data_IF_637348266358
#
_entry.id   IF_637348266358
#
_cell.length_a   1.000
_cell.length_b   1.000
_cell.length_c   1.000
_cell.angle_alpha   90.00
_cell.angle_beta   90.00
_cell.angle_gamma   90.00
#
_symmetry.space_group_name_H-M   'P 1'
#
loop_
_entity.id
_entity.type
_entity.pdbx_description
1 polymer ?
#
# COMPACT_ATOMS: atom_id res chain seq x y z
N UNK A 1 29.59 16.70 15.05
CA UNK A 1 29.73 18.05 14.69
C UNK A 1 28.93 18.35 13.80
N UNK A 2 27.72 19.74 13.76
CA UNK A 2 26.79 19.74 12.83
C UNK A 2 27.42 20.84 11.90
N UNK A 3 26.75 20.68 10.41
CA UNK A 3 27.15 21.58 9.35
C UNK A 3 27.19 22.98 9.42
N UNK A 4 26.34 23.27 10.61
CA UNK A 4 26.66 25.10 10.73
C UNK A 4 28.06 25.27 11.63
N UNK A 5 28.46 24.53 12.71
CA UNK A 5 29.74 24.37 13.19
C UNK A 5 31.04 24.59 12.42
N UNK A 6 31.16 23.59 11.03
CA UNK A 6 31.57 23.09 10.22
C UNK A 6 31.74 24.71 9.03
N UNK A 7 30.60 24.93 9.18
CA UNK A 7 30.32 26.39 8.14
C UNK A 7 31.24 27.53 8.69
N UNK A 8 30.66 27.61 9.95
CA UNK A 8 31.45 29.00 10.98
C UNK A 8 32.94 28.60 10.62
N UNK A 9 33.65 27.55 11.22
CA UNK A 9 34.69 27.54 10.75
C UNK A 9 35.46 27.43 9.93
N UNK A 10 34.63 27.21 8.92
CA UNK A 10 35.24 27.59 7.30
C UNK A 10 35.18 28.79 6.42
N UNK A 11 34.40 29.76 7.25
CA UNK A 11 33.85 31.26 6.98
C UNK A 11 32.79 30.71 5.41
N UNK A 12 32.03 29.65 5.45
CA UNK A 12 31.23 29.46 4.57
C UNK A 12 29.88 29.28 5.14
N UNK A 13 29.09 29.06 3.92
CA UNK A 13 27.63 29.17 4.41
C UNK A 13 27.26 27.33 4.57
N UNK A 14 26.23 26.90 5.14
CA UNK A 14 26.30 25.31 5.63
C UNK A 14 25.95 24.86 4.24
N UNK A 15 25.06 25.48 3.34
CA UNK A 15 25.12 25.09 2.09
C UNK A 15 26.17 24.57 1.27
N UNK A 16 27.14 25.69 1.17
CA UNK A 16 28.24 25.18 0.12
C UNK A 16 28.96 24.08 1.15
N UNK A 17 29.14 24.25 2.24
CA UNK A 17 30.23 22.91 3.59
C UNK A 17 29.01 21.32 2.52
N UNK A 18 27.97 21.75 2.58
CA UNK A 18 27.19 20.43 2.43
C UNK A 18 27.39 19.55 0.90
N UNK A 19 27.45 21.18 -0.27
CA UNK A 19 28.19 20.34 -1.61
C UNK A 19 29.70 19.80 -1.44
N UNK A 20 30.19 20.43 -0.78
CA UNK A 20 31.69 20.71 -0.89
C UNK A 20 31.81 18.80 -0.35
N UNK A 21 30.33 18.26 0.74
CA UNK A 21 30.70 17.31 1.34
C UNK A 21 30.18 16.13 0.15
N UNK A 22 29.52 16.51 -0.47
CA UNK A 22 28.42 15.73 -1.29
C UNK A 22 29.82 15.54 -2.50
N UNK A 23 30.76 16.44 -2.87
CA UNK A 23 31.76 16.89 -3.92
C UNK A 23 32.97 15.67 -2.99
N UNK A 24 32.88 15.52 -2.01
CA UNK A 24 34.32 14.84 -0.88
C UNK A 24 33.78 13.15 -1.06
N UNK A 25 32.71 13.20 -1.15
CA UNK A 25 31.74 11.90 -1.04
C UNK A 25 31.57 11.45 0.69
N UNK A 26 31.66 12.47 1.51
CA UNK A 26 31.69 12.50 2.70
C UNK A 26 30.55 12.62 3.39
N UNK A 27 29.64 12.76 2.39
CA UNK A 27 27.75 12.57 2.82
C UNK A 27 27.45 11.51 2.62
N UNK A 28 26.77 10.09 3.94
CA UNK A 28 26.46 9.11 3.79
C UNK A 28 25.92 9.34 2.30
N UNK A 29 25.65 8.23 1.06
CA UNK A 29 25.05 7.90 -0.06
C UNK A 29 23.30 7.98 0.44
N UNK A 30 22.63 8.92 -0.02
CA UNK A 30 21.15 9.06 -0.06
C UNK A 30 20.55 7.53 -0.40
N UNK A 31 21.58 6.91 -1.43
CA UNK A 31 21.21 5.59 -2.63
C UNK A 31 22.24 4.39 -2.02
N UNK A 32 21.62 3.75 -0.47
CA UNK A 32 22.07 2.67 -0.32
C UNK A 32 21.50 1.66 -1.87
N UNK A 33 21.95 0.65 -2.07
CA UNK A 33 21.46 -0.68 -2.76
C UNK A 33 20.25 -0.87 -1.81
N UNK A 34 18.88 -1.62 -2.24
CA UNK A 34 18.42 -2.49 -1.96
C UNK A 34 18.68 -3.73 -1.36
N UNK A 35 18.39 -4.10 -0.20
CA UNK A 35 18.69 -5.27 0.36
C UNK A 35 17.28 -6.21 -0.31
N UNK A 36 17.65 -7.68 -0.15
CA UNK A 36 16.54 -8.80 -0.55
C UNK A 36 15.67 -8.33 0.72
N UNK A 37 15.92 -8.83 1.50
CA UNK A 37 15.18 -8.34 2.59
C UNK A 37 13.99 -6.82 2.77
N UNK A 38 14.39 -5.83 2.24
CA UNK A 38 13.51 -5.03 2.21
C UNK A 38 12.86 -4.60 0.66
N UNK A 39 13.18 -5.72 -0.05
CA UNK A 39 12.65 -5.81 -1.47
C UNK A 39 11.21 -7.25 -1.21
N UNK A 40 11.85 -7.97 -0.37
CA UNK A 40 10.17 -8.70 0.16
C UNK A 40 9.44 -8.18 0.81
N UNK A 41 9.55 -7.63 1.86
CA UNK A 41 8.73 -6.80 2.72
C UNK A 41 8.11 -5.82 1.92
N UNK A 42 8.47 -5.71 0.61
CA UNK A 42 7.49 -4.68 -0.31
C UNK A 42 6.71 -5.56 -1.26
N UNK A 43 7.25 -6.95 -1.51
CA UNK A 43 6.64 -7.37 -2.26
C UNK A 43 5.53 -8.50 -1.62
N UNK A 44 5.60 -8.42 -0.44
CA UNK A 44 4.87 -9.36 0.44
C UNK A 44 3.75 -8.13 1.29
N UNK A 45 4.37 -7.66 1.48
CA UNK A 45 3.31 -6.37 2.58
C UNK A 45 2.39 -5.41 1.72
N UNK A 46 3.14 -4.55 1.05
CA UNK A 46 2.88 -3.76 0.24
C UNK A 46 1.97 -4.35 -1.03
N UNK A 47 1.79 -5.54 -1.56
CA UNK A 47 0.67 -6.11 -2.15
C UNK A 47 -0.46 -6.45 -1.50
N UNK A 48 0.11 -6.87 -0.27
CA UNK A 48 -1.48 -7.50 0.88
C UNK A 48 -2.15 -5.83 0.90
N UNK A 49 -1.64 -4.64 0.74
CA UNK A 49 -2.42 -3.49 1.20
C UNK A 49 -1.49 -2.84 2.35
N UNK A 50 -0.73 -3.15 3.09
CA UNK A 50 -0.18 -2.72 3.81
C UNK A 50 0.05 -0.92 3.58
N UNK A 51 0.15 -0.43 5.00
CA UNK A 51 0.39 1.75 5.13
C UNK A 51 1.99 1.52 4.51
N UNK A 52 2.17 2.72 3.62
CA UNK A 52 3.65 2.88 3.45
C UNK A 52 4.03 3.49 4.66
N UNK A 53 3.27 4.27 5.64
CA UNK A 53 4.16 4.72 6.56
C UNK A 53 3.91 3.68 7.50
N UNK A 54 3.48 2.59 7.68
CA UNK A 54 3.90 1.61 8.72
C UNK A 54 5.03 0.69 7.95
N UNK A 55 5.12 0.79 6.52
CA UNK A 55 6.34 -0.06 5.79
C UNK A 55 7.38 0.86 6.02
N UNK A 56 7.43 2.36 6.28
CA UNK A 56 8.80 2.80 5.91
C UNK A 56 9.29 3.26 8.20
N UNK A 57 8.58 2.44 8.79
CA UNK A 57 8.82 2.28 9.80
C UNK A 57 9.86 0.71 9.98
N UNK A 58 9.21 -0.18 9.07
CA UNK A 58 10.37 -1.34 9.24
C UNK A 58 11.36 -1.09 8.18
N UNK A 59 11.30 0.09 7.12
CA UNK A 59 12.33 0.07 5.85
C UNK A 59 13.50 1.73 6.76
N UNK A 60 14.40 1.68 8.03
CA UNK A 60 14.99 2.40 8.55
C UNK A 60 16.08 3.24 7.71
N UNK A 61 15.60 4.22 7.15
CA UNK A 61 16.90 5.26 6.15
C UNK A 61 15.88 5.14 5.02
N UNK A 62 15.04 4.63 4.53
CA UNK A 62 14.05 4.50 3.23
C UNK A 62 12.88 5.35 3.46
N UNK A 63 12.99 6.46 2.39
CA UNK A 63 11.54 7.43 2.42
C UNK A 63 10.26 6.79 1.75
N UNK A 64 9.01 7.07 1.81
CA UNK A 64 7.74 6.49 1.37
C UNK A 64 8.01 6.75 0.02
N UNK A 65 8.34 7.87 -0.13
CA UNK A 65 8.46 8.14 -2.00
C UNK A 65 9.53 7.08 -2.55
N UNK A 66 10.50 6.67 -1.64
CA UNK A 66 11.65 5.51 -2.12
C UNK A 66 11.01 4.63 -2.77
N UNK A 67 10.12 3.65 -1.32
CA UNK A 67 9.45 2.65 -1.25
C UNK A 67 8.24 2.55 -2.23
N UNK A 68 7.91 3.74 -2.97
CA UNK A 68 7.22 3.61 -4.00
C UNK A 68 7.63 3.69 -5.19
N UNK A 69 8.88 4.17 -5.60
CA UNK A 69 9.16 4.28 -6.73
C UNK A 69 10.08 2.59 -6.78
N UNK A 70 10.53 1.98 -5.97
CA UNK A 70 11.14 0.16 -5.58
C UNK A 70 9.82 -0.19 -5.92
N UNK A 71 8.53 -0.37 -5.66
CA UNK A 71 7.89 -1.09 -5.92
C UNK A 71 7.08 -1.08 -7.18
N UNK A 72 7.14 0.68 -8.06
CA UNK A 72 6.85 0.19 -9.04
C UNK A 72 8.08 -0.50 -9.88
N UNK A 73 9.37 -0.14 -9.72
CA UNK A 73 10.27 -0.81 -10.28
C UNK A 73 10.39 -2.45 -10.30
N UNK A 74 10.00 -2.56 -8.98
CA UNK A 74 9.00 -3.97 -9.05
C UNK A 74 8.56 -4.39 -9.60
N UNK A 75 7.57 -3.53 -10.16
CA UNK A 75 6.23 -4.11 -10.48
C UNK A 75 4.85 -4.45 -9.71
N UNK A 76 5.30 -4.25 -8.63
CA UNK A 76 4.42 -4.38 -7.44
C UNK A 76 3.70 -3.28 -6.83
N UNK A 77 2.37 -3.38 -7.26
CA UNK A 77 1.01 -2.81 -7.02
C UNK A 77 0.40 -3.19 -5.32
N UNK A 78 0.27 -1.82 -5.35
CA UNK A 78 -0.37 -2.00 -3.60
C UNK A 78 -1.91 -2.95 -3.61
N UNK A 79 -2.04 -3.52 -2.65
CA UNK A 79 -3.12 -4.69 -2.55
C UNK A 79 -4.33 -3.49 -2.45
N UNK A 80 -4.26 -2.86 -1.95
CA UNK A 80 -5.23 -1.60 -1.61
C UNK A 80 -6.48 -1.00 -2.94
N UNK A 81 -5.38 -1.50 -4.22
CA UNK A 81 -6.00 -0.96 -5.14
C UNK A 81 -6.66 -1.99 -5.86
N UNK A 82 -8.01 -1.73 -6.09
CA UNK A 82 -9.02 -2.98 -6.87
C UNK A 82 -8.58 -3.28 -8.25
N UNK A 83 -8.34 -4.28 -9.07
CA UNK A 83 -7.72 -4.83 -9.99
C UNK A 83 -9.20 -5.10 -11.28
N UNK A 84 -9.22 -4.32 -12.44
CA UNK A 84 -10.60 -4.64 -12.88
C UNK A 84 -11.39 -6.04 -12.90
N UNK A 85 -10.10 -7.13 -13.27
CA UNK A 85 -10.13 -8.57 -12.37
C UNK A 85 -11.15 -8.90 -11.73
N UNK A 86 -10.90 -8.30 -10.43
CA UNK A 86 -11.78 -8.26 -9.07
C UNK A 86 -12.76 -7.62 -9.03
N UNK A 87 -12.73 -5.93 -9.89
CA UNK A 87 -14.29 -5.41 -9.89
C UNK A 87 -14.94 -6.16 -10.79
N UNK A 88 -14.47 -7.01 -11.75
CA UNK A 88 -15.74 -7.49 -12.55
C UNK A 88 -16.37 -9.49 -12.33
N UNK A 89 -15.28 -9.84 -11.07
CA UNK A 89 -15.68 -10.66 -9.90
C UNK A 89 -16.90 -9.98 -9.35
N UNK A 90 -16.68 -8.99 -8.37
CA UNK A 90 -17.52 -8.38 -7.57
C UNK A 90 -18.94 -8.01 -8.28
N UNK A 91 -18.50 -7.16 -9.35
CA UNK A 91 -20.12 -6.81 -10.05
C UNK A 91 -21.10 -8.25 -10.39
N UNK A 92 -19.92 -9.10 -11.20
CA UNK A 92 -20.75 -10.23 -10.90
C UNK A 92 -21.60 -11.41 -9.99
N UNK A 93 -21.03 -11.73 -8.83
CA UNK A 93 -20.95 -12.12 -8.10
C UNK A 93 -21.99 -11.75 -6.90
N UNK A 94 -21.37 -10.38 -6.80
CA UNK A 94 -22.30 -9.80 -5.60
C UNK A 94 -23.79 -9.29 -5.44
N UNK A 95 -23.68 -9.13 -6.66
CA UNK A 95 -25.61 -9.28 -6.87
C UNK A 95 -25.86 -11.26 -5.93
N UNK A 96 -25.58 -11.64 -7.00
CA UNK A 96 -25.68 -13.36 -6.43
C UNK A 96 -25.71 -14.00 -5.34
N UNK A 97 -24.44 -14.02 -4.48
CA UNK A 97 -24.11 -14.37 -3.76
C UNK A 97 -24.03 -13.58 -2.25
N UNK A 98 -24.13 -12.37 -2.11
CA UNK A 98 -23.76 -10.56 -1.25
C UNK A 98 -22.03 -11.04 -1.12
N UNK A 99 -21.80 -10.88 0.46
CA UNK A 99 -20.34 -10.62 1.03
C UNK A 99 -19.53 -12.34 0.96
N UNK A 100 -20.19 -13.49 0.33
CA UNK A 100 -19.76 -14.62 0.20
C UNK A 100 -18.65 -14.42 -0.53
N UNK A 101 -19.06 -13.75 -1.71
CA UNK A 101 -17.72 -13.35 -3.16
C UNK A 101 -16.47 -13.31 -2.76
N UNK A 102 -16.12 -12.81 -1.05
CA UNK A 102 -14.44 -12.76 -0.63
C UNK A 102 -14.07 -14.16 -0.61
N UNK A 103 -15.10 -15.52 -1.34
CA UNK A 103 -14.00 -16.91 -1.34
C UNK A 103 -14.00 -16.86 -2.77
N UNK A 104 -13.75 -15.94 -3.59
CA UNK A 104 -13.35 -15.70 -5.19
C UNK A 104 -12.42 -14.52 -4.95
N UNK A 105 -12.14 -13.80 -3.76
CA UNK A 105 -11.26 -12.95 -3.61
C UNK A 105 -10.42 -13.21 -2.56
N UNK A 106 -9.49 -14.12 -2.84
CA UNK A 106 -8.81 -14.82 -1.59
C UNK A 106 -7.79 -13.69 -1.20
N UNK A 107 -7.88 -12.34 -1.84
CA UNK A 107 -6.96 -11.03 -1.15
C UNK A 107 -7.55 -9.77 -0.74
N UNK A 108 -8.83 -10.28 -0.57
CA UNK A 108 -10.07 -9.17 -0.07
C UNK A 108 -10.42 -9.57 1.18
N UNK A 109 -10.67 -8.76 2.36
CA UNK A 109 -11.53 -8.68 3.35
C UNK A 109 -13.20 -8.34 3.17
N UNK A 110 -13.93 -9.36 4.16
CA UNK A 110 -15.37 -8.55 3.35
C UNK A 110 -15.49 -7.01 3.96
N UNK A 111 -14.87 -6.65 4.55
CA UNK A 111 -14.71 -5.41 5.09
C UNK A 111 -14.74 -4.24 4.20
N UNK A 112 -13.63 -4.75 3.05
CA UNK A 112 -12.94 -4.23 1.66
C UNK A 112 -14.14 -4.08 0.58
N UNK A 113 -14.21 -5.65 0.70
CA UNK A 113 -15.42 -5.77 -0.17
C UNK A 113 -16.38 -4.32 -0.14
N UNK A 114 -17.04 -4.69 1.32
CA UNK A 114 -18.49 -3.96 1.27
C UNK A 114 -18.11 -2.14 1.08
N UNK A 115 -17.63 -1.70 1.18
CA UNK A 115 -16.53 -0.48 1.06
C UNK A 115 -16.72 -0.02 -0.38
N UNK A 116 -16.24 -1.17 -1.45
CA UNK A 116 -16.12 -0.95 -3.03
C UNK A 116 -17.60 -1.38 -3.69
N UNK A 117 -18.37 -2.19 -2.92
CA UNK A 117 -19.86 -2.06 -3.45
C UNK A 117 -20.46 -0.96 -3.19
N UNK A 118 -20.80 -0.21 -2.03
CA UNK A 118 -21.04 0.70 -1.79
C UNK A 118 -20.60 1.67 -2.44
N UNK A 119 -19.19 2.12 -3.23
CA UNK A 119 -19.03 2.88 -4.23
C UNK A 119 -19.15 2.45 -5.25
N UNK A 120 -19.48 1.44 -6.25
CA UNK A 120 -19.74 0.89 -6.82
C UNK A 120 -21.79 1.29 -7.14
N UNK A 121 -22.14 1.75 -5.96
CA UNK A 121 -23.73 1.53 -5.89
C UNK A 121 -24.50 -0.13 -6.50
N UNK A 122 -23.63 -1.15 -5.91
CA UNK A 122 -23.73 -2.01 -6.37
C UNK A 122 -25.24 -2.98 -5.08
N UNK A 123 -26.33 -3.27 -5.38
CA UNK A 123 -27.19 -4.19 -4.89
C UNK A 123 -26.93 -5.38 -4.69
N UNK A 124 -27.40 -6.25 -3.17
CA UNK A 124 -27.95 -7.77 -3.57
C UNK A 124 -28.91 -7.30 -4.23
N UNK A 125 -29.15 -8.32 -5.17
CA UNK A 125 -30.55 -8.39 -5.33
C UNK A 125 -31.63 -9.57 -4.80
N UNK A 126 -32.72 -9.18 -5.10
CA UNK A 126 -33.61 -9.27 -3.56
C UNK A 126 -33.73 -11.15 -4.21
N UNK A 127 -33.99 -11.59 -5.13
CA UNK A 127 -34.15 -13.29 -5.82
C UNK A 127 -32.47 -13.88 -5.14
N UNK A 128 -31.72 -13.62 -4.22
CA UNK A 128 -30.82 -14.31 -3.96
C UNK A 128 -31.37 -15.19 -3.06
N UNK A 129 -31.08 -16.42 -3.39
CA UNK A 129 -31.20 -17.76 -2.45
C UNK A 129 -30.86 -17.80 -1.05
N UNK A 130 -29.68 -16.79 -0.58
CA UNK A 130 -29.06 -16.80 0.26
C UNK A 130 -30.06 -16.34 1.49
N UNK A 131 -30.39 -15.98 1.97
CA UNK A 131 -31.64 -15.40 2.71
C UNK A 131 -32.71 -14.99 3.05
N UNK A 132 -33.68 -15.52 2.45
CA UNK A 132 -35.29 -15.31 2.51
C UNK A 132 -35.64 -16.44 3.17
N UNK A 133 -35.75 -16.09 4.72
CA UNK A 133 -36.91 -16.99 5.42
C UNK A 133 -37.88 -16.45 5.21
N UNK A 134 -39.12 -16.47 4.79
CA UNK A 134 -40.69 -15.92 5.26
C UNK A 134 -40.87 -16.25 6.55
N UNK A 135 -41.62 -15.29 7.08
CA UNK A 135 -42.12 -15.33 8.40
C UNK A 135 -42.81 -16.97 8.22
N UNK A 136 -42.48 -18.31 8.78
CA UNK A 136 -43.86 -19.48 9.25
C UNK A 136 -45.76 -18.96 10.00
N UNK A 137 -46.21 -18.99 9.51
CA UNK A 137 -47.67 -18.30 10.06
C UNK A 137 -47.78 -18.73 11.58
N UNK A 138 -46.73 -19.52 12.26
CA UNK A 138 -47.19 -20.66 13.32
C UNK A 138 -46.09 -19.72 14.72
N UNK A 139 -46.15 -18.45 14.76
CA UNK A 139 -45.73 -18.21 16.11
C UNK A 139 -46.76 -16.73 16.44
#
# INVERSE_FOLDING_TARGET
>A
MLVAEIADRLGRTPGAVGLMADKLGCRKKKSAPWSEAEMDIIRDHYARGAEARSLSQQLPGRSINALFSMAETMGVRSGRFWREEELGILKADYPRVGTAVTEHLPRRNVMSVIIMVRRLGLKKSHSSEVGFRPWSDEE
#
